data_IF_032869289495
#
_entry.id   IF_032869289495
#
_cell.length_a   1.000
_cell.length_b   1.000
_cell.length_c   1.000
_cell.angle_alpha   90.00
_cell.angle_beta   90.00
_cell.angle_gamma   90.00
#
_symmetry.space_group_name_H-M   'P 1'
#
loop_
_entity.id
_entity.type
_entity.pdbx_description
1 polymer ?
#
# COMPACT_ATOMS: atom_id res chain seq x y z
N UNK A 1 -1.20 -1.45 -23.37
CA UNK A 1 -2.48 -1.16 -24.38
C UNK A 1 -3.59 -0.60 -23.46
N UNK A 2 -3.94 0.76 -23.35
CA UNK A 2 -5.08 1.31 -22.75
C UNK A 2 -6.04 0.74 -23.66
N UNK A 3 -7.26 -0.09 -22.89
CA UNK A 3 -8.34 -0.49 -23.49
C UNK A 3 -9.19 0.63 -23.39
N UNK A 4 -9.91 0.78 -24.92
CA UNK A 4 -10.76 2.05 -24.85
C UNK A 4 -12.26 1.15 -24.29
N UNK A 5 -12.41 0.54 -23.65
CA UNK A 5 -13.31 -0.98 -23.47
C UNK A 5 -14.30 0.42 -22.34
N UNK A 6 -15.66 0.20 -22.57
CA UNK A 6 -16.46 0.93 -21.52
C UNK A 6 -17.43 -0.16 -21.26
N UNK A 7 -18.15 0.09 -19.81
CA UNK A 7 -19.07 -1.02 -18.97
C UNK A 7 -20.00 0.15 -18.65
N UNK A 8 -21.02 -0.76 -18.71
CA UNK A 8 -22.35 0.29 -17.70
C UNK A 8 -22.03 -0.36 -16.76
N UNK A 9 -22.23 0.80 -15.80
CA UNK A 9 -22.28 0.28 -14.00
C UNK A 9 -23.52 1.02 -13.45
N UNK A 10 -24.35 0.87 -12.42
CA UNK A 10 -25.00 0.67 -11.53
C UNK A 10 -24.79 1.08 -10.01
N UNK A 11 -25.25 2.46 -9.17
CA UNK A 11 -25.45 1.89 -7.33
C UNK A 11 -25.57 1.20 -6.81
N UNK A 12 -25.69 0.86 -5.79
CA UNK A 12 -26.07 -0.13 -5.49
C UNK A 12 -27.42 0.56 -4.94
N UNK A 13 -28.61 -0.28 -5.18
CA UNK A 13 -30.41 0.29 -4.70
C UNK A 13 -30.47 1.58 -5.94
N UNK A 14 -30.22 1.80 -7.24
CA UNK A 14 -30.10 2.50 -8.19
C UNK A 14 -30.07 1.57 -9.64
N UNK A 15 -31.37 2.23 -10.06
CA UNK A 15 -31.50 1.36 -11.92
C UNK A 15 -31.05 2.14 -12.54
N UNK A 16 -30.67 3.24 -12.75
CA UNK A 16 -30.13 4.37 -13.46
C UNK A 16 -28.60 4.57 -13.97
N UNK A 17 -28.51 3.75 -15.11
CA UNK A 17 -26.95 3.09 -15.54
C UNK A 17 -26.00 4.16 -15.88
N UNK A 18 -24.90 4.15 -15.63
CA UNK A 18 -23.81 5.26 -15.76
C UNK A 18 -22.53 4.10 -17.34
N UNK A 19 -22.05 5.22 -17.71
CA UNK A 19 -20.80 4.61 -18.78
C UNK A 19 -19.44 4.95 -17.94
N UNK A 20 -18.99 3.96 -17.79
CA UNK A 20 -17.29 3.98 -17.15
C UNK A 20 -16.08 3.48 -17.94
N UNK A 21 -15.47 4.24 -18.24
CA UNK A 21 -14.50 3.63 -18.90
C UNK A 21 -13.58 2.38 -18.04
N UNK A 22 -12.81 2.02 -18.44
CA UNK A 22 -11.98 0.90 -18.08
C UNK A 22 -10.63 1.16 -18.18
N UNK A 23 -9.33 1.59 -16.84
CA UNK A 23 -8.36 1.94 -16.92
C UNK A 23 -7.73 1.01 -16.71
N UNK A 24 -8.19 -0.17 -15.99
CA UNK A 24 -7.03 -1.38 -15.64
C UNK A 24 -7.70 -2.50 -15.12
N UNK A 25 -7.20 -3.45 -15.41
CA UNK A 25 -8.02 -5.37 -14.85
C UNK A 25 -6.67 -5.87 -14.13
N UNK A 26 -6.70 -6.29 -13.17
CA UNK A 26 -6.44 -6.95 -12.49
C UNK A 26 -6.95 -8.77 -12.32
N UNK A 27 -5.94 -9.35 -13.51
CA UNK A 27 -6.59 -10.67 -14.28
C UNK A 27 -7.09 -11.56 -13.00
N UNK A 28 -6.05 -11.71 -12.14
CA UNK A 28 -5.52 -12.32 -10.70
C UNK A 28 -6.60 -12.43 -10.15
N UNK A 29 -6.84 -11.07 -9.68
CA UNK A 29 -7.22 -10.77 -8.47
C UNK A 29 -9.33 -10.55 -8.83
N UNK A 30 -9.17 -10.50 -9.59
CA UNK A 30 -10.96 -9.96 -10.47
C UNK A 30 -10.99 -8.66 -10.05
N UNK A 31 -9.99 -7.47 -9.90
CA UNK A 31 -10.39 -6.36 -9.63
C UNK A 31 -10.48 -5.50 -11.02
N UNK A 32 -10.92 -4.61 -11.10
CA UNK A 32 -11.04 -3.64 -12.36
C UNK A 32 -11.24 -1.75 -11.45
N UNK A 33 -10.22 -0.89 -12.53
CA UNK A 33 -10.00 0.28 -12.30
C UNK A 33 -11.29 0.94 -13.19
N UNK A 34 -11.91 1.88 -12.87
CA UNK A 34 -13.24 2.23 -13.53
C UNK A 34 -12.77 3.79 -13.75
N UNK A 35 -13.42 4.67 -14.77
CA UNK A 35 -13.33 6.56 -14.71
C UNK A 35 -14.85 6.38 -14.99
N UNK A 36 -15.29 7.18 -14.31
CA UNK A 36 -17.09 7.58 -14.79
C UNK A 36 -16.81 9.43 -14.43
N UNK A 37 -17.28 10.14 -16.02
CA UNK A 37 -17.15 11.43 -15.74
C UNK A 37 -18.37 12.33 -15.31
N UNK A 38 -19.62 11.58 -14.88
CA UNK A 38 -20.90 11.81 -14.86
C UNK A 38 -20.94 11.94 -13.64
N UNK A 39 -20.35 13.35 -12.85
CA UNK A 39 -20.75 13.86 -11.50
C UNK A 39 -21.75 13.34 -10.41
N UNK A 40 -23.27 13.31 -10.68
CA UNK A 40 -24.19 12.71 -10.42
C UNK A 40 -24.30 10.96 -10.10
N UNK A 41 -23.47 10.26 -10.38
CA UNK A 41 -22.73 9.11 -10.11
C UNK A 41 -22.47 9.30 -8.90
N UNK A 42 -21.12 10.73 -8.43
CA UNK A 42 -20.68 10.67 -7.14
C UNK A 42 -21.45 11.52 -6.21
N UNK A 43 -22.10 11.73 -6.58
CA UNK A 43 -23.48 12.56 -5.09
C UNK A 43 -23.40 12.11 -3.81
N UNK A 44 -23.24 12.87 -3.40
CA UNK A 44 -23.14 12.22 -1.90
C UNK A 44 -22.13 10.94 -1.55
N UNK A 45 -21.42 10.79 -1.89
CA UNK A 45 -20.11 9.77 -2.12
C UNK A 45 -18.87 10.24 -1.32
N UNK A 46 -18.55 9.89 -0.56
CA UNK A 46 -16.98 10.31 0.22
C UNK A 46 -16.09 9.44 -0.60
N UNK A 47 -15.13 10.59 -0.66
CA UNK A 47 -13.81 9.61 -0.98
C UNK A 47 -13.15 8.58 -0.46
N UNK A 48 -12.57 7.74 -0.41
CA UNK A 48 -12.13 6.46 0.12
C UNK A 48 -10.48 7.35 0.88
N UNK A 49 -10.59 7.54 2.17
CA UNK A 49 -8.92 7.78 2.45
C UNK A 49 -8.07 6.84 2.57
N UNK A 50 -7.00 6.58 1.56
CA UNK A 50 -6.04 5.82 1.72
C UNK A 50 -5.40 6.11 2.84
N UNK A 51 -5.13 5.25 3.69
CA UNK A 51 -4.23 5.18 5.04
C UNK A 51 -2.53 5.42 4.09
N UNK A 52 -1.59 5.52 5.14
CA UNK A 52 -0.12 5.49 4.80
C UNK A 52 0.23 4.53 4.36
N UNK A 53 0.80 3.82 3.66
CA UNK A 53 1.66 2.48 3.82
C UNK A 53 3.01 2.54 5.06
N UNK A 54 3.28 1.30 5.26
CA UNK A 54 3.78 1.34 6.52
C UNK A 54 5.60 1.40 5.98
N UNK A 55 6.23 2.48 6.25
CA UNK A 55 7.62 2.59 5.91
C UNK A 55 8.61 3.03 7.09
N UNK A 56 9.56 2.24 6.72
CA UNK A 56 10.69 2.11 7.68
C UNK A 56 12.10 2.76 7.38
N UNK A 57 12.58 3.57 7.85
CA UNK A 57 13.85 4.30 7.71
C UNK A 57 15.17 3.54 8.60
N UNK A 58 16.43 3.10 7.53
CA UNK A 58 17.18 2.84 8.11
C UNK A 58 18.73 3.85 8.18
N UNK A 59 19.02 4.42 9.27
CA UNK A 59 20.00 5.01 9.48
C UNK A 59 20.75 4.80 10.72
N UNK A 60 22.31 3.92 10.02
CA UNK A 60 23.22 3.60 10.60
C UNK A 60 24.49 3.82 10.29
N UNK A 61 25.69 3.51 10.60
CA UNK A 61 27.15 3.23 9.99
C UNK A 61 27.73 2.30 9.85
N UNK A 62 28.14 1.54 8.48
CA UNK A 62 27.94 0.32 8.11
C UNK A 62 29.75 0.25 8.74
N UNK A 63 30.34 -0.43 7.67
CA UNK A 63 32.34 -0.82 7.68
C UNK A 63 32.93 0.45 7.31
N UNK A 64 33.52 0.70 7.64
CA UNK A 64 34.78 1.85 7.23
C UNK A 64 33.92 2.99 7.33
N UNK A 65 32.99 2.98 8.53
CA UNK A 65 32.13 4.85 9.21
C UNK A 65 30.97 4.52 7.27
N UNK A 66 31.09 4.25 6.88
CA UNK A 66 30.43 4.15 5.95
C UNK A 66 28.62 4.74 6.49
N UNK A 67 28.10 5.56 6.37
CA UNK A 67 26.66 5.83 6.46
C UNK A 67 25.68 4.73 5.09
N UNK A 68 24.96 4.76 6.02
CA UNK A 68 23.85 3.79 5.35
C UNK A 68 22.42 4.44 5.84
N UNK A 69 21.95 5.54 4.62
CA UNK A 69 20.55 5.77 5.01
C UNK A 69 19.51 5.42 3.92
N UNK A 70 18.85 5.08 4.11
CA UNK A 70 17.83 4.38 3.08
C UNK A 70 16.13 4.35 4.09
N UNK A 71 14.94 4.24 2.84
CA UNK A 71 13.54 4.97 3.09
C UNK A 71 13.01 3.92 2.50
N UNK A 72 12.76 2.55 3.06
CA UNK A 72 11.84 1.61 2.21
C UNK A 72 10.30 1.82 2.73
N UNK A 73 9.42 1.31 1.79
CA UNK A 73 8.12 1.29 1.96
C UNK A 73 8.21 -0.71 2.18
N UNK A 74 7.96 -0.95 3.30
CA UNK A 74 7.42 -2.47 3.67
C UNK A 74 5.87 -3.22 3.92
N UNK A 75 5.70 -3.89 3.54
CA UNK A 75 4.79 -4.78 4.30
C UNK A 75 4.12 -4.44 5.37
N UNK A 76 2.85 -4.15 5.72
CA UNK A 76 2.75 -3.86 7.41
C UNK A 76 2.61 -5.30 8.15
N UNK A 77 2.90 -6.68 7.89
CA UNK A 77 3.51 -7.43 8.52
C UNK A 77 5.20 -7.85 8.82
N UNK A 78 5.79 -7.01 8.13
CA UNK A 78 7.44 -6.42 7.72
C UNK A 78 7.48 -5.91 9.23
N UNK A 79 6.21 -4.45 9.18
CA UNK A 79 6.55 -3.04 10.04
C UNK A 79 6.54 -4.09 11.46
N UNK A 80 5.63 -4.71 11.66
CA UNK A 80 5.21 -5.62 13.04
C UNK A 80 5.58 -6.40 14.04
N UNK A 81 6.68 -7.02 12.86
CA UNK A 81 7.20 -7.81 13.17
C UNK A 81 8.55 -7.23 13.98
N UNK A 82 9.17 -6.23 13.44
CA UNK A 82 10.51 -5.23 13.44
C UNK A 82 10.11 -4.40 14.67
N UNK A 83 9.39 -4.05 14.30
CA UNK A 83 8.12 -3.02 15.67
C UNK A 83 8.12 -4.30 17.31
N UNK A 84 7.57 -5.21 17.03
CA UNK A 84 7.93 -6.51 18.20
C UNK A 84 9.27 -6.53 18.60
N UNK A 85 10.54 -6.90 18.00
CA UNK A 85 11.57 -6.96 17.63
C UNK A 85 12.60 -5.94 18.73
N UNK A 86 11.95 -4.24 18.35
CA UNK A 86 12.53 -3.80 18.72
C UNK A 86 11.70 -3.27 20.57
N UNK A 87 10.51 -3.94 20.83
CA UNK A 87 10.03 -4.20 22.28
C UNK A 87 10.90 -4.48 22.75
N UNK A 88 11.32 -3.52 24.02
CA UNK A 88 11.93 -3.53 25.45
C UNK A 88 13.89 -3.66 24.91
N UNK A 89 13.92 -3.48 23.80
CA UNK A 89 15.65 -3.18 23.93
C UNK A 89 15.62 -0.97 23.70
N UNK A 90 16.75 -0.97 24.66
CA UNK A 90 17.31 0.27 25.07
C UNK A 90 18.04 0.82 23.87
N UNK A 91 17.98 2.16 23.59
CA UNK A 91 18.64 2.71 22.87
C UNK A 91 19.92 2.83 22.90
N UNK A 92 20.95 1.89 21.83
CA UNK A 92 22.22 1.94 21.43
C UNK A 92 21.99 0.35 21.47
N UNK A 93 21.41 -0.46 22.14
CA UNK A 93 21.46 -1.79 22.03
C UNK A 93 21.03 -2.16 20.64
N UNK A 94 22.29 -2.95 20.18
CA UNK A 94 21.95 -3.72 18.81
C UNK A 94 21.02 -4.65 18.49
N UNK A 95 20.27 -3.98 17.24
CA UNK A 95 18.88 -4.89 16.62
C UNK A 95 19.44 -6.08 16.95
N UNK A 96 19.82 -6.84 16.28
CA UNK A 96 20.26 -7.82 15.36
C UNK A 96 20.87 -8.63 16.10
N UNK A 97 21.21 -8.37 17.67
CA UNK A 97 21.77 -9.50 18.16
C UNK A 97 21.46 -11.04 18.86
N UNK A 98 20.16 -11.43 18.44
CA UNK A 98 19.50 -12.50 18.26
C UNK A 98 19.22 -13.38 16.73
N UNK A 99 19.90 -12.48 15.93
CA UNK A 99 19.55 -13.54 14.79
C UNK A 99 20.41 -14.39 15.15
N UNK A 100 20.43 -15.72 15.46
CA UNK A 100 21.41 -16.60 15.42
C UNK A 100 21.30 -17.71 14.56
N UNK A 101 22.43 -17.58 13.24
CA UNK A 101 22.49 -18.28 11.95
C UNK A 101 21.79 -19.60 12.79
N UNK A 102 20.50 -20.26 12.67
CA UNK A 102 20.47 -21.79 12.60
C UNK A 102 20.65 -21.98 11.02
N UNK A 103 22.09 -22.44 10.71
CA UNK A 103 22.72 -22.89 9.70
C UNK A 103 24.24 -23.82 10.35
#
# INVERSE_FOLDING_TARGET
>A
MLLLVQVKVKRRGDDKKYIAKVLARGVECDLALLSIENEEFWRGTEALHFGRLPCLQFEFLGKDSIRYFNTIEIEELVYKAIEGFCAGKKPGQDLFTRLIHLG
#
